data_IF_015550168644
#
_entry.id   IF_015550168644
#
_cell.length_a   1.000
_cell.length_b   1.000
_cell.length_c   1.000
_cell.angle_alpha   90.00
_cell.angle_beta   90.00
_cell.angle_gamma   90.00
#
_symmetry.space_group_name_H-M   'P 1'
#
loop_
_entity.id
_entity.type
_entity.pdbx_description
1 polymer ?
#
# COMPACT_ATOMS: atom_id res chain seq x y z
N UNK A 1 -56.32 -1.53 -52.68
CA UNK A 1 -55.73 -2.35 -51.80
C UNK A 1 -54.22 -2.10 -51.89
N UNK A 2 -53.96 -1.51 -50.41
CA UNK A 2 -52.48 -1.04 -50.30
C UNK A 2 -51.07 -1.76 -50.71
N UNK A 3 -50.05 -0.98 -51.25
CA UNK A 3 -49.02 -1.29 -51.22
C UNK A 3 -48.29 -1.01 -50.18
N UNK A 4 -47.44 -2.06 -49.34
CA UNK A 4 -46.91 -1.76 -47.81
C UNK A 4 -45.21 -1.20 -48.39
N UNK A 5 -45.19 0.02 -48.11
CA UNK A 5 -43.61 0.60 -48.32
C UNK A 5 -43.16 0.64 -46.90
N UNK A 6 -42.38 -0.81 -46.99
CA UNK A 6 -41.15 -1.25 -45.81
C UNK A 6 -40.28 0.34 -45.93
N UNK A 7 -40.96 1.01 -44.86
CA UNK A 7 -39.50 2.21 -44.58
C UNK A 7 -38.72 1.53 -43.76
N UNK A 8 -37.39 1.10 -43.99
CA UNK A 8 -36.56 0.53 -43.02
C UNK A 8 -35.71 2.12 -42.19
N UNK A 9 -36.38 2.13 -40.96
CA UNK A 9 -35.74 3.05 -40.13
C UNK A 9 -33.94 2.58 -39.69
N UNK A 10 -33.48 3.27 -40.56
CA UNK A 10 -32.14 3.36 -39.34
C UNK A 10 -32.11 3.96 -38.54
N UNK A 11 -32.43 3.24 -37.33
CA UNK A 11 -31.90 3.53 -36.16
C UNK A 11 -29.96 4.43 -36.49
N UNK A 12 -30.20 5.69 -35.76
CA UNK A 12 -28.80 6.45 -36.03
C UNK A 12 -29.05 5.96 -34.19
N UNK A 13 -28.07 4.78 -33.59
CA UNK A 13 -27.64 5.23 -32.50
C UNK A 13 -27.50 6.60 -32.27
N UNK A 14 -27.75 7.48 -32.07
CA UNK A 14 -27.57 8.68 -31.20
C UNK A 14 -26.31 8.32 -29.87
N UNK A 15 -24.94 8.53 -30.60
CA UNK A 15 -24.29 8.26 -29.49
C UNK A 15 -24.49 9.59 -28.38
N UNK A 16 -24.29 9.42 -27.33
CA UNK A 16 -24.64 10.55 -26.40
C UNK A 16 -23.07 11.35 -26.53
N UNK A 17 -22.88 12.32 -26.54
CA UNK A 17 -21.86 13.19 -25.88
C UNK A 17 -21.72 12.83 -23.97
N UNK A 18 -20.67 12.99 -23.44
CA UNK A 18 -20.52 12.94 -21.82
C UNK A 18 -19.82 12.11 -21.77
N UNK A 19 -19.91 11.06 -20.62
CA UNK A 19 -19.20 10.20 -19.83
C UNK A 19 -20.19 9.17 -19.43
N UNK A 20 -19.80 7.61 -19.86
CA UNK A 20 -20.56 6.74 -20.25
C UNK A 20 -19.67 5.77 -19.54
N UNK A 21 -20.68 4.34 -19.19
CA UNK A 21 -19.74 3.06 -18.97
C UNK A 21 -20.08 1.93 -19.77
N UNK A 22 -18.60 1.40 -20.92
CA UNK A 22 -19.16 0.85 -22.23
C UNK A 22 -18.78 -0.28 -21.89
N UNK A 23 -19.31 -1.51 -21.28
CA UNK A 23 -18.74 -2.78 -20.37
C UNK A 23 -17.57 -2.18 -19.49
N UNK A 24 -15.65 -2.85 -19.73
CA UNK A 24 -15.23 -2.33 -18.49
C UNK A 24 -14.99 -1.03 -18.74
N UNK A 25 -15.36 -0.56 -19.75
CA UNK A 25 -14.83 0.94 -19.99
C UNK A 25 -15.70 1.91 -19.79
N UNK A 26 -14.65 3.03 -18.55
CA UNK A 26 -15.29 4.14 -18.97
C UNK A 26 -14.91 5.01 -19.84
N UNK A 27 -15.75 5.84 -20.42
CA UNK A 27 -15.49 6.72 -21.90
C UNK A 27 -16.24 8.09 -21.79
N UNK A 28 -15.34 8.97 -22.57
CA UNK A 28 -15.54 10.29 -22.36
C UNK A 28 -15.73 10.97 -24.10
N UNK A 29 -16.81 11.37 -24.35
CA UNK A 29 -17.14 12.17 -25.63
C UNK A 29 -17.35 13.21 -25.34
N UNK A 30 -17.02 14.31 -26.38
CA UNK A 30 -17.66 15.50 -26.58
C UNK A 30 -18.84 15.17 -27.54
N UNK A 31 -19.35 16.45 -27.21
CA UNK A 31 -20.49 16.92 -28.20
C UNK A 31 -21.86 17.23 -26.88
N UNK A 32 -21.64 17.19 -25.66
CA UNK A 32 -22.88 18.26 -25.04
C UNK A 32 -22.58 19.68 -24.35
N UNK A 33 -21.85 19.87 -25.55
CA UNK A 33 -21.25 22.10 -25.41
C UNK A 33 -20.70 22.23 -23.92
N UNK A 34 -20.42 21.07 -23.11
CA UNK A 34 -19.68 21.54 -22.00
C UNK A 34 -18.06 20.99 -22.36
N UNK A 35 -17.49 22.33 -22.08
CA UNK A 35 -15.83 22.40 -22.75
C UNK A 35 -15.19 21.48 -20.93
N UNK A 36 -15.55 20.93 -20.46
CA UNK A 36 -15.01 19.65 -19.53
C UNK A 36 -15.51 19.06 -18.65
N UNK A 37 -15.26 17.79 -18.61
CA UNK A 37 -15.56 16.69 -18.13
C UNK A 37 -14.27 16.09 -17.23
N UNK A 38 -14.89 16.08 -15.59
CA UNK A 38 -14.24 15.23 -14.82
C UNK A 38 -14.44 14.03 -14.60
N UNK A 39 -14.20 13.00 -14.14
CA UNK A 39 -14.15 11.90 -13.81
C UNK A 39 -13.38 11.52 -12.61
N UNK A 40 -14.18 11.66 -11.22
CA UNK A 40 -12.85 11.49 -10.01
C UNK A 40 -13.28 9.82 -9.67
N UNK A 41 -12.49 9.17 -9.22
CA UNK A 41 -11.73 8.26 -8.92
C UNK A 41 -11.36 7.93 -7.12
N UNK A 42 -11.88 8.08 -6.36
CA UNK A 42 -11.16 7.64 -5.34
C UNK A 42 -10.47 6.24 -4.77
N UNK A 43 -9.24 6.30 -4.85
CA UNK A 43 -8.48 4.74 -3.81
C UNK A 43 -7.94 5.01 -2.97
N UNK A 44 -7.69 4.00 -2.30
CA UNK A 44 -6.49 3.73 -1.44
C UNK A 44 -5.05 3.36 -1.74
N UNK A 45 -4.09 4.17 -1.72
CA UNK A 45 -2.93 3.97 -1.60
C UNK A 45 -1.80 3.20 -0.44
N UNK A 46 -1.61 1.78 -0.30
CA UNK A 46 -0.97 0.90 0.36
C UNK A 46 -0.02 1.62 1.16
N UNK A 47 0.15 1.70 2.15
CA UNK A 47 1.34 1.91 2.89
C UNK A 47 2.48 0.78 2.52
N UNK A 48 3.55 0.65 1.71
CA UNK A 48 4.55 -0.35 1.58
C UNK A 48 6.06 -0.18 1.18
N UNK A 49 6.90 -0.74 1.61
CA UNK A 49 8.04 -0.46 1.18
C UNK A 49 8.57 -0.76 -0.70
N UNK A 50 7.65 -1.59 -1.41
CA UNK A 50 7.52 -1.47 -2.37
C UNK A 50 7.04 -0.50 -3.02
N UNK A 51 8.20 0.52 -4.26
CA UNK A 51 7.25 1.96 -4.85
C UNK A 51 6.03 1.69 -5.15
N UNK A 52 4.49 1.50 -5.39
CA UNK A 52 3.18 0.95 -5.56
C UNK A 52 3.32 1.68 -6.89
N UNK A 53 2.90 0.57 -7.98
CA UNK A 53 2.67 1.12 -9.36
C UNK A 53 1.29 1.48 -9.40
N UNK A 54 0.60 2.75 -9.50
CA UNK A 54 -0.36 2.63 -10.27
C UNK A 54 -0.60 2.77 -11.60
N UNK A 55 -1.38 1.15 -12.14
CA UNK A 55 -1.40 0.88 -13.44
C UNK A 55 -3.19 1.07 -14.17
N UNK A 56 -3.21 1.49 -15.22
CA UNK A 56 -4.31 1.59 -15.90
C UNK A 56 -4.26 1.72 -17.47
N UNK A 57 -5.30 0.87 -18.15
CA UNK A 57 -5.14 1.44 -19.57
C UNK A 57 -5.88 2.63 -20.42
N UNK A 58 -5.06 3.68 -20.74
CA UNK A 58 -6.31 4.62 -21.66
C UNK A 58 -6.14 4.59 -23.08
N UNK A 59 -6.90 4.98 -23.98
CA UNK A 59 -6.54 5.83 -25.03
C UNK A 59 -7.30 7.11 -25.38
N UNK A 60 -6.81 7.86 -26.59
CA UNK A 60 -7.67 8.90 -26.78
C UNK A 60 -7.90 8.69 -28.80
N UNK A 61 -8.71 9.33 -29.04
CA UNK A 61 -8.93 9.06 -30.35
C UNK A 61 -9.72 10.82 -30.74
N UNK A 62 -9.71 10.94 -32.18
CA UNK A 62 -10.26 12.23 -32.48
C UNK A 62 -9.95 12.66 -34.05
N UNK A 63 -11.19 13.14 -34.55
CA UNK A 63 -11.10 13.60 -36.19
C UNK A 63 -10.33 15.04 -36.30
N UNK A 64 -9.83 15.79 -35.56
CA UNK A 64 -9.27 17.17 -35.63
C UNK A 64 -8.56 17.01 -36.51
N UNK A 65 -8.28 17.94 -37.54
CA UNK A 65 -7.49 17.98 -38.44
C UNK A 65 -5.68 18.46 -37.90
N UNK A 66 -5.11 18.39 -38.16
CA UNK A 66 -3.33 18.92 -37.97
C UNK A 66 -3.58 20.50 -38.38
N UNK A 67 -3.35 21.27 -37.32
CA UNK A 67 -3.73 22.36 -37.59
C UNK A 67 -2.38 23.20 -36.72
N UNK A 68 -1.53 23.76 -37.30
CA UNK A 68 -0.70 24.49 -36.44
C UNK A 68 -0.97 25.82 -35.18
N UNK A 69 -0.62 25.63 -34.31
CA UNK A 69 -1.03 27.01 -33.41
C UNK A 69 -2.84 26.90 -32.61
N UNK A 70 -3.23 25.53 -32.76
CA UNK A 70 -4.99 25.34 -32.53
C UNK A 70 -4.63 24.63 -31.00
N UNK A 71 -5.09 24.57 -29.89
CA UNK A 71 -5.78 23.94 -28.90
C UNK A 71 -6.76 22.84 -28.88
N UNK A 72 -6.15 21.44 -29.28
CA UNK A 72 -7.09 19.91 -29.56
C UNK A 72 -7.72 20.01 -28.17
N UNK A 73 -8.77 19.11 -28.46
CA UNK A 73 -9.60 18.30 -27.50
C UNK A 73 -8.23 17.79 -26.72
N UNK A 74 -8.37 17.87 -25.50
CA UNK A 74 -7.03 16.56 -24.60
C UNK A 74 -8.12 15.87 -23.15
N UNK A 75 -7.14 14.97 -23.00
CA UNK A 75 -7.72 14.47 -22.05
C UNK A 75 -6.40 14.31 -20.92
N UNK A 76 -6.73 14.64 -19.55
CA UNK A 76 -5.53 14.95 -18.76
C UNK A 76 -5.96 13.76 -17.35
N UNK A 77 -4.35 12.90 -16.74
CA UNK A 77 -4.93 12.61 -15.98
C UNK A 77 -4.29 13.03 -14.62
N UNK A 78 -5.13 13.36 -13.39
CA UNK A 78 -4.06 13.65 -12.62
C UNK A 78 -4.47 13.10 -10.89
N UNK A 79 -3.02 12.68 -10.36
CA UNK A 79 -3.23 11.93 -9.30
C UNK A 79 -2.74 12.79 -8.17
N UNK A 80 -3.85 13.13 -7.04
CA UNK A 80 -3.59 13.88 -5.88
C UNK A 80 -4.61 13.57 -4.10
N UNK A 81 -3.12 13.68 -3.58
CA UNK A 81 -3.92 13.24 -2.15
C UNK A 81 -5.10 14.29 -1.50
N UNK A 82 -5.91 13.31 -1.17
CA UNK A 82 -7.09 13.42 -0.71
C UNK A 82 -7.20 14.97 0.12
N UNK A 83 -5.89 15.27 0.85
CA UNK A 83 -5.41 16.30 1.74
C UNK A 83 -4.73 17.64 0.94
N UNK A 84 -4.86 17.54 -0.17
CA UNK A 84 -3.98 18.01 -1.09
C UNK A 84 -2.53 18.22 -1.02
N UNK A 85 -1.95 17.64 -0.32
CA UNK A 85 -0.53 17.75 0.00
C UNK A 85 0.08 17.46 -0.56
N UNK A 86 -0.04 16.61 -1.97
CA UNK A 86 0.99 16.18 -3.02
C UNK A 86 -0.30 16.48 -4.28
N UNK A 87 0.31 16.51 -5.35
CA UNK A 87 -0.52 16.29 -6.98
C UNK A 87 0.04 15.90 -7.47
N UNK A 88 0.53 15.27 -8.60
CA UNK A 88 0.99 14.82 -9.81
C UNK A 88 0.09 14.72 -11.01
N UNK A 89 0.14 15.72 -12.04
CA UNK A 89 -0.21 15.58 -13.67
C UNK A 89 0.58 14.13 -14.19
N UNK A 90 -0.41 13.42 -14.40
CA UNK A 90 0.12 11.89 -15.25
C UNK A 90 0.78 11.61 -16.36
N UNK A 91 -0.31 12.31 -17.19
CA UNK A 91 0.02 12.23 -18.49
C UNK A 91 -1.27 13.47 -18.71
N UNK A 92 -1.03 14.19 -20.20
CA UNK A 92 -1.34 14.85 -21.00
C UNK A 92 -1.89 13.99 -22.33
N UNK A 93 -3.02 13.80 -23.19
CA UNK A 93 -2.95 13.05 -24.72
C UNK A 93 -3.87 13.84 -25.27
N UNK A 94 -3.07 14.49 -26.47
CA UNK A 94 -4.32 15.19 -27.46
C UNK A 94 -3.71 14.65 -28.70
N UNK A 95 -4.29 15.37 -29.69
CA UNK A 95 -3.93 14.83 -31.33
C UNK A 95 -2.46 14.92 -31.50
N UNK A 96 -2.01 15.50 -31.19
CA UNK A 96 -0.43 15.69 -30.96
C UNK A 96 0.57 14.68 -30.75
N UNK A 97 -0.17 14.17 -29.52
CA UNK A 97 0.08 12.54 -29.03
C UNK A 97 0.16 12.65 -27.47
N UNK A 98 0.64 11.47 -26.13
CA UNK A 98 0.73 12.02 -25.05
C UNK A 98 2.42 12.38 -24.63
N UNK A 99 1.25 13.26 -23.84
CA UNK A 99 3.07 13.76 -23.12
C UNK A 99 3.10 13.05 -21.86
N UNK A 100 4.09 12.20 -21.43
CA UNK A 100 3.98 11.57 -20.06
C UNK A 100 4.65 12.55 -19.08
N UNK A 101 4.59 12.40 -18.13
CA UNK A 101 4.76 12.80 -16.94
C UNK A 101 5.20 14.54 -16.84
N UNK A 102 4.39 15.13 -17.59
CA UNK A 102 4.53 16.62 -17.88
C UNK A 102 5.08 17.51 -16.79
N UNK A 103 5.68 18.33 -16.62
CA UNK A 103 5.91 19.44 -16.00
C UNK A 103 4.36 20.12 -15.03
N UNK A 104 4.76 19.93 -13.73
CA UNK A 104 3.69 20.20 -13.56
C UNK A 104 3.85 21.67 -12.14
N UNK A 105 4.14 22.73 -12.40
CA UNK A 105 4.31 24.02 -11.78
C UNK A 105 3.30 23.91 -10.53
N UNK A 106 4.66 23.82 -9.50
CA UNK A 106 3.58 24.14 -7.88
C UNK A 106 3.44 22.87 -7.66
N UNK A 107 3.39 21.72 -8.27
CA UNK A 107 2.97 20.54 -7.43
C UNK A 107 4.53 19.18 -7.54
N UNK A 108 4.34 17.83 -7.94
CA UNK A 108 4.93 17.32 -7.86
C UNK A 108 5.15 16.19 -9.83
N UNK A 109 6.51 16.57 -10.11
CA UNK A 109 6.88 16.14 -10.76
C UNK A 109 7.48 15.53 -11.06
N UNK A 110 6.82 13.91 -12.09
CA UNK A 110 7.45 12.47 -12.01
C UNK A 110 8.80 12.78 -12.81
N UNK A 111 9.43 11.57 -12.38
CA UNK A 111 10.60 11.57 -12.95
C UNK A 111 10.47 10.37 -14.92
N UNK A 112 10.51 10.88 -15.76
CA UNK A 112 10.52 10.15 -17.12
C UNK A 112 10.22 8.54 -16.91
N UNK A 113 11.71 8.42 -16.20
CA UNK A 113 11.71 7.26 -16.08
C UNK A 113 11.04 5.89 -15.03
N UNK A 114 9.71 6.85 -14.44
CA UNK A 114 9.00 6.34 -13.51
C UNK A 114 7.96 5.64 -14.27
N UNK A 115 7.79 6.44 -15.56
CA UNK A 115 6.74 5.65 -16.07
C UNK A 115 6.89 4.69 -17.21
N UNK A 116 5.81 3.54 -17.20
CA UNK A 116 6.16 2.33 -18.14
C UNK A 116 5.00 2.88 -19.48
N UNK A 117 5.36 2.55 -20.04
CA UNK A 117 3.87 2.76 -21.37
C UNK A 117 4.22 1.42 -22.33
N UNK A 118 3.27 0.78 -22.60
CA UNK A 118 3.00 -0.08 -23.94
C UNK A 118 1.67 0.32 -24.82
N UNK A 119 2.39 0.59 -26.29
CA UNK A 119 1.00 0.51 -27.18
C UNK A 119 -0.25 -0.80 -26.74
N UNK A 120 -1.50 -0.35 -26.98
CA UNK A 120 -1.88 -1.97 -26.54
C UNK A 120 -2.89 -1.43 -28.20
N UNK A 121 -4.15 -2.44 -28.25
CA UNK A 121 -4.97 -2.21 -29.41
C UNK A 121 -6.04 -1.31 -28.55
N UNK A 122 -6.55 -0.36 -29.66
CA UNK A 122 -7.80 0.48 -29.80
C UNK A 122 -9.21 -0.41 -29.55
N UNK A 123 -9.82 -0.31 -28.64
CA UNK A 123 -11.13 -0.63 -28.53
C UNK A 123 -11.97 -0.65 -29.67
N UNK A 124 -12.99 -1.25 -29.86
CA UNK A 124 -14.01 -0.64 -31.24
C UNK A 124 -15.10 -0.30 -30.54
N UNK A 125 -14.79 1.74 -29.73
CA UNK A 125 -15.87 2.39 -29.85
C UNK A 125 -16.66 3.12 -31.09
N UNK A 126 -17.34 3.31 -30.41
CA UNK A 126 -18.44 4.35 -31.90
C UNK A 126 -18.68 5.82 -31.15
N UNK A 127 -18.25 6.47 -32.10
CA UNK A 127 -17.76 6.74 -33.63
C UNK A 127 -16.66 6.20 -33.59
N UNK A 128 -16.13 5.53 -34.70
CA UNK A 128 -14.82 5.28 -34.59
C UNK A 128 -14.10 6.51 -35.34
N UNK A 129 -12.51 7.00 -35.26
CA UNK A 129 -12.02 8.45 -35.77
C UNK A 129 -11.10 8.02 -36.49
N UNK A 130 -10.80 8.84 -37.06
CA UNK A 130 -9.20 8.93 -38.12
C UNK A 130 -7.95 8.17 -37.22
N UNK A 131 -7.90 9.33 -36.06
CA UNK A 131 -6.56 9.21 -35.44
C UNK A 131 -6.97 8.47 -34.22
N UNK A 132 -6.39 7.69 -33.37
CA UNK A 132 -6.41 6.74 -32.50
C UNK A 132 -5.21 6.04 -31.65
N UNK A 133 -5.31 6.10 -30.28
CA UNK A 133 -3.69 5.42 -29.98
C UNK A 133 -4.42 4.89 -28.43
N UNK A 134 -4.00 3.64 -28.09
CA UNK A 134 -4.30 3.33 -26.57
C UNK A 134 -2.79 2.88 -25.84
N UNK A 135 -2.91 3.11 -24.94
CA UNK A 135 -1.59 2.34 -24.06
C UNK A 135 -1.97 1.84 -22.45
N UNK A 136 -1.48 0.39 -22.47
CA UNK A 136 -1.39 0.45 -20.98
C UNK A 136 0.00 0.99 -19.85
N UNK A 137 -0.50 1.86 -19.57
CA UNK A 137 0.48 2.45 -18.85
C UNK A 137 0.77 2.23 -16.66
N UNK A 138 2.38 2.61 -16.60
CA UNK A 138 2.48 1.64 -15.12
C UNK A 138 3.15 3.28 -14.38
N UNK A 139 2.82 3.86 -13.71
CA UNK A 139 3.63 4.73 -12.86
C UNK A 139 4.35 4.37 -11.69
N UNK A 140 5.38 4.48 -11.22
CA UNK A 140 5.99 4.31 -10.00
C UNK A 140 5.98 5.37 -9.07
N UNK A 141 5.20 5.54 -7.94
CA UNK A 141 4.29 6.27 -7.15
C UNK A 141 5.56 6.62 -6.47
N UNK A 142 6.36 8.02 -5.72
CA UNK A 142 7.15 8.67 -5.22
C UNK A 142 6.52 8.42 -4.00
N UNK A 143 7.37 8.55 -2.79
CA UNK A 143 6.78 8.17 -1.12
C UNK A 143 5.76 9.58 -1.24
N UNK A 144 5.96 10.28 -1.48
CA UNK A 144 4.74 11.95 -1.44
C UNK A 144 3.19 11.68 -1.83
N UNK A 145 2.96 9.84 -2.70
CA UNK A 145 1.59 9.94 -3.37
C UNK A 145 1.18 8.90 -2.79
N UNK A 146 2.29 8.01 -1.83
CA UNK A 146 2.03 7.01 -1.30
C UNK A 146 1.55 6.93 -0.03
N UNK A 147 0.85 6.29 0.85
CA UNK A 147 -0.34 5.58 2.52
C UNK A 147 -1.18 6.98 2.16
N UNK A 148 -2.15 6.49 2.00
CA UNK A 148 -3.66 6.80 2.15
C UNK A 148 -4.12 7.17 0.83
N UNK A 149 -5.07 7.72 0.92
CA UNK A 149 -6.31 8.59 0.29
C UNK A 149 -5.87 9.35 -0.63
N UNK A 150 -5.97 8.89 -2.27
CA UNK A 150 -5.75 9.63 -3.14
C UNK A 150 -7.11 9.34 -4.57
N UNK A 151 -7.24 10.93 -4.83
CA UNK A 151 -8.05 10.68 -6.34
C UNK A 151 -7.31 10.94 -7.60
N UNK A 152 -7.73 10.42 -8.81
CA UNK A 152 -7.23 10.10 -9.75
C UNK A 152 -8.60 11.08 -10.35
N UNK A 153 -8.10 12.13 -10.80
CA UNK A 153 -9.00 12.86 -11.74
C UNK A 153 -8.87 12.65 -13.22
N UNK A 154 -9.48 12.26 -14.31
CA UNK A 154 -9.23 12.32 -15.32
C UNK A 154 -10.50 13.28 -16.15
N UNK A 155 -9.76 14.52 -16.66
CA UNK A 155 -9.92 15.49 -17.26
C UNK A 155 -10.03 15.08 -18.77
N UNK A 156 -11.39 15.68 -19.27
CA UNK A 156 -11.60 15.79 -20.94
C UNK A 156 -12.06 17.06 -20.87
N UNK A 157 -11.07 18.04 -21.94
CA UNK A 157 -11.32 19.17 -22.22
C UNK A 157 -12.14 18.78 -23.71
N UNK A 158 -13.16 19.52 -23.98
CA UNK A 158 -13.88 19.84 -25.37
C UNK A 158 -13.24 21.04 -25.68
N UNK A 159 -12.51 21.73 -26.71
CA UNK A 159 -12.57 22.81 -27.54
C UNK A 159 -13.67 23.61 -28.18
N UNK A 160 -14.71 22.54 -27.72
CA UNK A 160 -16.19 23.19 -28.53
C UNK A 160 -16.15 23.48 -30.24
N UNK A 161 -15.17 23.20 -30.63
CA UNK A 161 -15.05 22.63 -32.36
C UNK A 161 -16.07 21.44 -32.91
N UNK A 162 -16.30 22.02 -34.15
CA UNK A 162 -17.15 20.70 -35.02
C UNK A 162 -16.72 19.66 -35.10
N UNK A 163 -15.27 18.94 -34.54
CA UNK A 163 -14.81 18.11 -34.65
C UNK A 163 -15.04 16.80 -33.48
N UNK A 164 -15.03 15.65 -33.17
CA UNK A 164 -15.50 14.81 -32.43
C UNK A 164 -14.02 14.22 -32.42
N UNK A 165 -13.91 13.93 -30.71
CA UNK A 165 -12.89 13.41 -29.92
C UNK A 165 -13.88 12.42 -28.73
N UNK A 166 -13.06 11.34 -28.31
CA UNK A 166 -12.98 10.70 -27.33
C UNK A 166 -12.10 10.23 -26.38
N UNK A 167 -12.19 9.83 -25.42
CA UNK A 167 -10.95 9.10 -24.28
C UNK A 167 -11.44 7.76 -23.80
N UNK A 168 -10.93 6.91 -23.44
CA UNK A 168 -11.52 5.94 -22.44
C UNK A 168 -10.37 5.51 -21.23
N UNK A 169 -10.98 5.00 -19.94
CA UNK A 169 -9.86 4.25 -19.22
C UNK A 169 -10.65 2.88 -18.92
N UNK A 170 -9.50 2.02 -18.14
CA UNK A 170 -10.22 1.19 -17.52
C UNK A 170 -9.02 0.64 -17.09
N UNK A 171 -9.22 -0.23 -15.69
CA UNK A 171 -8.30 -1.50 -15.51
C UNK A 171 -7.45 -0.98 -14.23
N UNK A 172 -8.19 0.90 -13.62
CA UNK A 172 -7.15 1.17 -13.13
C UNK A 172 -6.89 0.77 -11.18
N UNK A 173 -6.07 0.57 -11.34
CA UNK A 173 -5.18 -0.62 -10.02
C UNK A 173 -3.38 -0.08 -9.99
N UNK A 174 -3.77 -0.09 -7.98
CA UNK A 174 -2.22 -0.12 -7.63
C UNK A 174 -1.67 -1.64 -7.37
N UNK A 175 -0.69 -2.13 -7.94
CA UNK A 175 0.21 -2.86 -8.22
C UNK A 175 1.36 -2.52 -7.16
N UNK A 176 0.90 -2.59 -5.97
CA UNK A 176 2.25 -2.91 -4.95
C UNK A 176 2.54 -4.26 -4.80
N UNK A 177 4.04 -4.61 -5.46
CA UNK A 177 4.51 -5.45 -5.20
C UNK A 177 5.29 -5.76 -3.53
N UNK A 178 3.94 -6.36 -3.19
CA UNK A 178 3.79 -6.58 -1.49
C UNK A 178 4.42 -7.62 -1.31
N UNK A 179 6.06 -7.41 -1.44
CA UNK A 179 7.32 -8.44 -1.00
C UNK A 179 7.48 -8.19 0.77
N UNK A 180 6.60 -8.39 1.46
CA UNK A 180 5.79 -9.80 1.34
C UNK A 180 4.34 -8.96 1.34
N UNK A 181 3.59 -9.43 0.46
CA UNK A 181 1.94 -9.94 0.76
C UNK A 181 1.56 -8.91 1.49
N UNK A 182 0.08 -8.13 1.59
CA UNK A 182 -0.26 -7.62 2.82
C UNK A 182 -1.10 -9.15 3.71
N UNK A 183 -0.36 -8.42 5.68
CA UNK A 183 -1.27 -9.39 6.50
C UNK A 183 -2.49 -10.59 6.22
N UNK A 184 -2.09 -11.13 6.00
CA UNK A 184 -3.17 -12.44 5.55
C UNK A 184 -4.11 -12.25 6.83
N UNK A 185 -5.14 -11.38 6.37
CA UNK A 185 -5.96 -11.32 8.19
C UNK A 185 -7.41 -12.37 8.22
N UNK A 186 -7.47 -13.00 9.06
CA UNK A 186 -8.73 -13.78 8.91
C UNK A 186 -8.95 -13.91 10.21
N UNK A 187 -10.40 -13.32 11.02
CA UNK A 187 -11.54 -14.01 11.53
C UNK A 187 -11.33 -15.42 11.60
N UNK A 188 -10.56 -16.14 12.97
CA UNK A 188 -11.00 -17.54 13.43
C UNK A 188 -11.75 -18.03 14.20
N UNK A 189 -12.86 -19.03 14.31
CA UNK A 189 -13.48 -19.17 15.43
C UNK A 189 -13.57 -20.62 15.35
N UNK A 190 -13.65 -20.96 16.76
CA UNK A 190 -13.84 -22.50 17.46
C UNK A 190 -14.67 -22.50 18.56
N UNK A 191 -15.78 -23.90 18.77
CA UNK A 191 -16.36 -24.05 19.90
C UNK A 191 -15.87 -24.15 21.09
N UNK A 192 -14.56 -24.70 20.91
CA UNK A 192 -13.72 -25.06 21.87
C UNK A 192 -12.58 -23.53 21.94
N UNK A 193 -12.41 -23.48 23.39
CA UNK A 193 -10.92 -22.99 23.94
C UNK A 193 -9.86 -23.21 23.00
N UNK A 194 -9.62 -24.72 23.19
CA UNK A 194 -8.41 -25.00 22.66
C UNK A 194 -8.50 -25.39 21.02
N UNK A 195 -9.56 -24.88 20.60
CA UNK A 195 -9.50 -25.41 18.99
C UNK A 195 -10.22 -26.52 18.74
N UNK A 196 -10.27 -27.33 17.85
CA UNK A 196 -9.47 -26.79 16.43
C UNK A 196 -10.24 -25.22 15.95
N UNK A 197 -9.22 -24.11 15.47
CA UNK A 197 -9.80 -22.77 15.29
C UNK A 197 -10.03 -23.08 13.40
N UNK A 198 -10.96 -22.78 12.90
CA UNK A 198 -11.22 -22.50 11.43
C UNK A 198 -11.68 -21.24 11.29
N UNK A 199 -11.06 -20.70 9.65
CA UNK A 199 -11.45 -18.91 9.43
C UNK A 199 -12.89 -19.42 9.06
N UNK A 200 -13.89 -18.03 9.58
CA UNK A 200 -14.67 -17.49 9.41
C UNK A 200 -15.31 -17.33 8.01
N UNK A 201 -16.21 -17.66 7.27
CA UNK A 201 -16.48 -17.21 5.99
C UNK A 201 -17.86 -15.82 6.49
N UNK A 202 -17.95 -15.14 5.45
CA UNK A 202 -18.85 -14.07 5.65
C UNK A 202 -18.13 -12.77 6.95
N UNK A 203 -16.99 -12.76 7.41
CA UNK A 203 -16.57 -11.68 8.09
C UNK A 203 -16.27 -10.60 7.36
N UNK A 204 -16.86 -9.47 7.48
CA UNK A 204 -16.15 -8.28 6.93
C UNK A 204 -14.99 -7.23 7.37
N UNK A 205 -14.43 -7.08 6.74
CA UNK A 205 -12.75 -6.51 7.04
C UNK A 205 -13.02 -5.07 6.68
N UNK A 206 -12.86 -4.12 7.54
CA UNK A 206 -12.49 -2.79 7.07
C UNK A 206 -11.58 -2.55 7.69
N UNK A 207 -10.74 -2.62 7.34
CA UNK A 207 -8.81 -2.47 7.02
C UNK A 207 -8.63 -0.91 8.14
N UNK A 208 -9.03 0.20 7.54
CA UNK A 208 -9.13 1.48 8.14
C UNK A 208 -9.78 1.66 9.10
N UNK A 209 -10.90 1.34 9.85
CA UNK A 209 -11.16 0.95 10.79
C UNK A 209 -10.53 0.20 11.70
N UNK A 210 -10.14 -0.86 11.58
CA UNK A 210 -9.38 -1.96 12.22
C UNK A 210 -10.80 -2.61 12.75
N UNK A 211 -11.82 -2.75 12.05
CA UNK A 211 -13.13 -3.18 12.80
C UNK A 211 -13.18 -4.36 11.53
N UNK A 212 -14.03 -5.51 12.01
CA UNK A 212 -14.72 -6.57 11.80
C UNK A 212 -16.22 -7.38 12.31
N UNK A 213 -17.13 -7.43 10.89
CA UNK A 213 -17.66 -7.58 11.52
C UNK A 213 -18.63 -9.30 11.17
N UNK A 214 -19.37 -9.89 11.86
CA UNK A 214 -19.79 -10.78 11.37
C UNK A 214 -21.13 -11.16 12.29
N UNK A 215 -22.20 -11.87 11.04
CA UNK A 215 -23.23 -12.28 11.26
C UNK A 215 -23.23 -12.66 12.52
N UNK A 216 -23.77 -12.74 13.71
CA UNK A 216 -24.12 -13.05 14.78
C UNK A 216 -24.86 -14.74 14.61
N UNK A 217 -23.81 -15.73 15.35
CA UNK A 217 -24.88 -17.01 15.85
C UNK A 217 -25.03 -17.26 16.72
N UNK A 218 -26.42 -17.97 17.21
CA UNK A 218 -27.03 -18.11 18.57
C UNK A 218 -26.26 -19.14 19.46
N UNK A 219 -24.66 -19.41 19.33
CA UNK A 219 -23.97 -19.90 19.93
C UNK A 219 -22.57 -19.61 20.74
N UNK A 220 -21.90 -19.76 21.72
CA UNK A 220 -20.76 -19.16 21.79
C UNK A 220 -19.55 -19.55 21.13
N UNK A 221 -18.68 -18.85 21.31
CA UNK A 221 -17.70 -19.40 19.74
C UNK A 221 -16.55 -18.72 20.62
N UNK A 222 -15.36 -18.92 20.62
CA UNK A 222 -13.94 -18.60 21.25
C UNK A 222 -13.41 -17.77 19.68
N UNK A 223 -12.69 -16.66 19.68
CA UNK A 223 -12.15 -15.94 18.40
C UNK A 223 -10.88 -15.88 18.77
N UNK A 224 -10.04 -16.01 17.33
CA UNK A 224 -8.61 -15.49 17.12
C UNK A 224 -8.65 -14.55 16.02
N UNK A 225 -7.42 -13.59 16.13
CA UNK A 225 -7.04 -13.31 14.39
C UNK A 225 -6.16 -14.47 13.99
N UNK A 226 -6.19 -14.97 12.97
CA UNK A 226 -4.93 -15.46 12.22
C UNK A 226 -3.84 -14.30 10.83
N UNK A 227 -3.14 -13.76 11.40
CA UNK A 227 -2.21 -12.71 10.62
C UNK A 227 -0.45 -13.45 10.70
N UNK A 228 0.03 -12.35 9.71
CA UNK A 228 1.54 -12.70 10.01
C UNK A 228 2.06 -11.48 10.49
N UNK A 229 1.34 -10.48 11.82
CA UNK A 229 2.00 -9.49 12.47
C UNK A 229 1.53 -9.66 13.44
N UNK A 230 2.01 -8.90 14.64
CA UNK A 230 1.37 -9.50 15.67
C UNK A 230 -0.11 -8.18 16.14
N UNK A 231 -1.24 -9.12 16.38
CA UNK A 231 -2.66 -8.62 16.48
C UNK A 231 -3.27 -8.99 17.39
N UNK A 232 -4.06 -8.41 18.46
CA UNK A 232 -5.41 -8.04 19.06
C UNK A 232 -6.51 -7.94 18.78
N UNK A 233 -7.75 -8.95 19.17
CA UNK A 233 -8.75 -8.19 19.38
C UNK A 233 -9.01 -7.43 20.82
N UNK A 234 -9.04 -5.99 20.46
CA UNK A 234 -9.30 -5.58 21.51
C UNK A 234 -10.36 -5.29 22.22
N UNK A 235 -11.93 -5.06 21.70
CA UNK A 235 -12.92 -5.52 22.13
C UNK A 235 -13.97 -6.20 20.94
N UNK A 236 -14.86 -6.74 21.56
CA UNK A 236 -15.73 -7.60 21.28
C UNK A 236 -16.99 -7.50 21.71
N UNK A 237 -18.06 -6.95 20.78
CA UNK A 237 -19.30 -6.72 21.50
C UNK A 237 -20.88 -6.65 19.90
N UNK A 238 -21.65 -6.62 20.80
CA UNK A 238 -22.64 -7.15 19.58
C UNK A 238 -23.22 -6.05 19.21
N UNK A 239 -23.55 -5.51 17.95
CA UNK A 239 -24.01 -4.20 17.36
C UNK A 239 -25.18 -4.67 16.27
N UNK A 240 -26.68 -4.43 17.14
CA UNK A 240 -27.95 -4.73 16.02
C UNK A 240 -27.72 -7.09 15.97
N UNK A 241 -27.74 -7.08 14.86
CA UNK A 241 -27.61 -8.45 14.26
C UNK A 241 -25.91 -8.87 13.84
N UNK A 242 -25.17 -8.27 14.46
CA UNK A 242 -23.94 -8.35 14.04
C UNK A 242 -22.46 -8.16 15.53
N UNK A 243 -21.46 -9.45 15.47
CA UNK A 243 -20.86 -9.24 16.23
C UNK A 243 -20.07 -8.11 15.80
N UNK A 244 -19.27 -7.61 16.13
CA UNK A 244 -18.27 -6.61 16.10
C UNK A 244 -16.92 -6.34 16.59
N UNK A 245 -16.21 -6.66 15.87
CA UNK A 245 -14.45 -6.85 16.13
C UNK A 245 -13.37 -5.65 16.04
N UNK A 246 -13.12 -5.35 17.10
CA UNK A 246 -11.88 -4.22 17.22
C UNK A 246 -10.70 -4.72 17.28
N UNK A 247 -9.65 -4.98 16.49
CA UNK A 247 -8.87 -4.89 16.73
C UNK A 247 -7.27 -4.11 16.35
N UNK A 248 -6.09 -4.51 16.65
CA UNK A 248 -5.27 -3.70 16.66
C UNK A 248 -3.68 -4.62 15.97
N UNK A 249 -2.92 -3.79 15.18
CA UNK A 249 -1.62 -4.29 15.52
C UNK A 249 -0.67 -4.23 16.00
N UNK A 250 -0.16 -4.80 16.62
CA UNK A 250 1.08 -4.21 17.28
C UNK A 250 2.45 -4.14 16.25
N UNK A 251 3.46 -2.73 16.61
CA UNK A 251 2.89 -1.99 17.34
C UNK A 251 2.55 -0.67 17.06
N UNK A 252 1.29 -0.79 17.85
CA UNK A 252 0.30 0.96 17.18
C UNK A 252 0.98 1.99 16.72
N UNK A 253 1.81 2.23 18.12
CA UNK A 253 3.55 3.40 17.98
C UNK A 253 4.84 2.92 17.36
N UNK A 254 4.82 3.38 15.86
CA UNK A 254 6.15 2.98 15.31
C UNK A 254 6.68 4.64 14.42
N UNK A 255 7.62 5.16 14.92
CA UNK A 255 8.33 6.05 14.12
C UNK A 255 9.48 6.17 13.98
N UNK A 256 10.55 6.47 13.05
CA UNK A 256 11.60 6.56 12.90
C UNK A 256 11.67 8.05 13.51
N UNK A 257 13.12 8.06 14.58
CA UNK A 257 13.26 9.28 14.77
C UNK A 257 14.87 9.52 14.63
N UNK A 258 15.54 10.99 14.34
CA UNK A 258 16.61 11.08 14.06
C UNK A 258 17.19 12.37 14.53
N UNK A 259 18.48 12.28 14.64
CA UNK A 259 19.47 13.36 15.38
C UNK A 259 20.68 14.03 14.31
N UNK A 260 21.06 14.85 14.10
CA UNK A 260 22.62 15.09 13.95
C UNK A 260 23.37 14.78 14.44
N UNK A 261 23.73 14.44 16.19
CA UNK A 261 24.36 14.21 17.19
C UNK A 261 23.65 12.94 17.69
N UNK A 262 24.39 12.05 18.65
CA UNK A 262 23.95 11.27 19.91
C UNK A 262 23.03 11.80 20.94
N UNK A 263 23.35 12.89 21.08
CA UNK A 263 23.31 13.47 22.77
C UNK A 263 22.19 14.92 21.95
N UNK A 264 21.57 14.96 21.18
CA UNK A 264 20.46 15.79 20.54
C UNK A 264 19.39 15.40 20.42
N UNK A 265 18.18 16.19 20.65
CA UNK A 265 16.81 15.90 20.62
C UNK A 265 16.81 15.01 19.13
N UNK A 266 16.10 14.29 19.32
CA UNK A 266 15.79 13.27 18.11
C UNK A 266 13.96 13.96 17.48
N UNK A 267 13.96 13.76 16.38
CA UNK A 267 12.78 14.71 15.99
C UNK A 267 12.21 13.20 15.14
N UNK A 268 11.13 13.12 15.21
CA UNK A 268 10.31 11.97 13.88
C UNK A 268 10.85 12.53 12.29
N UNK A 269 11.06 11.64 11.53
CA UNK A 269 10.97 11.52 10.32
C UNK A 269 9.78 11.34 9.91
N UNK A 270 9.63 12.34 8.85
CA UNK A 270 8.38 12.35 8.28
C UNK A 270 7.80 12.09 6.53
N UNK A 271 9.16 11.45 6.14
CA UNK A 271 9.09 10.90 4.71
C UNK A 271 9.92 9.47 4.80
N UNK A 272 9.22 8.71 5.90
CA UNK A 272 9.31 7.43 5.89
C UNK A 272 8.57 6.43 5.07
N UNK A 273 9.14 5.27 4.95
CA UNK A 273 7.98 4.15 4.17
C UNK A 273 8.04 3.15 5.45
N UNK A 274 6.67 2.69 5.67
CA UNK A 274 7.25 1.93 6.97
C UNK A 274 6.50 0.55 6.61
N UNK A 275 7.55 -0.63 6.93
CA UNK A 275 6.84 -2.31 6.81
C UNK A 275 6.95 -2.66 7.27
N UNK A 276 6.09 -2.92 8.26
CA UNK A 276 5.85 -3.77 9.57
C UNK A 276 6.11 -5.24 9.46
N UNK A 277 5.06 -5.73 8.32
CA UNK A 277 5.62 -7.25 8.32
C UNK A 277 6.85 -7.51 8.27
N UNK A 278 7.73 -6.86 6.79
CA UNK A 278 9.08 -7.04 6.58
C UNK A 278 10.01 -6.56 7.86
N UNK A 279 9.25 -5.82 8.68
CA UNK A 279 10.61 -5.31 9.79
C UNK A 279 11.29 -4.50 9.33
N UNK A 280 11.36 -3.49 7.84
CA UNK A 280 11.81 -2.46 7.39
C UNK A 280 11.35 -1.13 7.55
N UNK A 281 12.15 -0.16 7.95
CA UNK A 281 11.78 1.36 7.81
C UNK A 281 12.78 1.52 6.34
N UNK A 282 12.74 2.53 5.18
CA UNK A 282 12.75 3.27 4.23
C UNK A 282 13.02 4.50 4.41
N UNK A 283 13.98 5.28 3.66
CA UNK A 283 13.68 7.12 3.78
C UNK A 283 14.75 7.23 2.43
N UNK A 284 14.11 8.32 2.05
CA UNK A 284 15.36 8.97 1.27
C UNK A 284 16.85 9.47 1.96
N UNK A 285 18.01 9.10 1.40
CA UNK A 285 19.19 8.56 1.48
C UNK A 285 19.64 10.31 1.82
N UNK A 286 20.12 10.27 3.46
CA UNK A 286 20.45 11.65 3.92
C UNK A 286 21.68 11.98 3.44
N UNK A 287 21.79 13.61 2.99
CA UNK A 287 23.04 14.21 2.48
C UNK A 287 24.51 14.19 3.84
N UNK A 288 23.82 14.04 4.92
CA UNK A 288 24.37 14.13 6.25
C UNK A 288 24.57 12.80 6.96
N UNK A 289 25.52 12.84 7.49
CA UNK A 289 25.27 11.25 8.41
C UNK A 289 24.31 11.69 9.64
N UNK A 290 23.38 11.33 9.78
CA UNK A 290 22.28 11.12 10.74
C UNK A 290 22.38 9.54 11.98
N UNK A 291 21.68 9.84 12.94
CA UNK A 291 21.47 8.95 13.99
C UNK A 291 20.33 9.07 13.87
N UNK A 292 20.04 7.26 14.25
CA UNK A 292 18.56 6.91 14.55
C UNK A 292 18.17 6.42 15.36
N UNK A 293 16.91 6.12 15.84
CA UNK A 293 16.33 5.09 17.08
C UNK A 293 14.77 4.96 16.58
N UNK A 294 14.50 4.33 17.19
CA UNK A 294 12.69 3.64 17.27
C UNK A 294 11.69 4.56 18.27
N UNK A 295 10.94 5.39 18.02
CA UNK A 295 10.10 5.37 19.24
C UNK A 295 9.29 4.27 18.90
N UNK A 296 8.46 3.51 19.82
CA UNK A 296 7.37 2.72 19.55
C UNK A 296 6.94 2.48 20.62
N UNK A 297 5.70 1.53 20.87
CA UNK A 297 5.09 1.53 21.80
C UNK A 297 4.79 -0.36 22.17
N UNK A 298 5.93 -0.94 21.51
CA UNK A 298 6.30 -2.21 21.23
C UNK A 298 7.65 -1.75 21.56
N UNK A 299 8.42 -2.42 22.46
CA UNK A 299 9.87 -2.91 22.61
C UNK A 299 10.60 -3.48 21.04
N UNK A 300 11.57 -2.32 20.47
CA UNK A 300 12.42 -2.83 18.67
C UNK A 300 13.57 -2.00 19.03
N UNK A 301 13.94 -1.94 18.02
CA UNK A 301 15.52 -2.43 17.72
C UNK A 301 16.33 -2.12 16.60
N UNK A 302 16.91 -1.29 15.85
CA UNK A 302 17.63 -1.15 14.72
C UNK A 302 18.69 -2.38 14.23
N UNK A 303 18.50 -3.50 13.56
CA UNK A 303 19.59 -4.38 13.60
C UNK A 303 20.53 -4.18 12.46
N UNK A 304 20.31 -3.71 11.14
CA UNK A 304 21.01 -3.22 10.17
C UNK A 304 20.74 -1.64 9.31
N UNK A 305 21.30 -1.65 9.23
CA UNK A 305 21.66 -0.18 8.09
C UNK A 305 22.25 -0.63 6.56
N UNK A 306 21.19 -0.46 5.20
CA UNK A 306 21.80 -0.60 4.25
C UNK A 306 21.15 0.43 3.39
N UNK A 307 22.26 0.96 2.29
CA UNK A 307 21.66 1.94 1.32
C UNK A 307 21.65 1.59 -0.17
N UNK A 308 20.34 1.36 -0.81
CA UNK A 308 19.81 0.80 -1.85
C UNK A 308 19.07 1.64 -2.62
N UNK A 309 20.34 1.98 -3.80
CA UNK A 309 20.10 3.16 -4.97
C UNK A 309 20.08 4.19 -3.73
N UNK A 310 19.16 5.35 -4.44
CA UNK A 310 18.79 6.48 -3.47
C UNK A 310 18.34 6.47 -1.92
N UNK A 311 17.78 5.18 -1.59
CA UNK A 311 17.49 5.33 -0.23
C UNK A 311 18.08 4.24 0.84
N UNK A 312 18.08 5.05 2.11
CA UNK A 312 18.93 4.49 3.40
C UNK A 312 17.73 3.42 3.68
N UNK A 313 17.67 2.17 3.92
CA UNK A 313 16.80 0.98 4.55
C UNK A 313 17.29 0.48 6.02
N UNK A 314 16.56 0.45 7.16
CA UNK A 314 16.78 0.29 8.11
C UNK A 314 15.99 -0.90 8.42
N UNK A 315 16.26 -1.89 8.55
CA UNK A 315 15.71 -3.05 9.10
C UNK A 315 15.62 -3.01 10.90
N UNK A 316 14.43 -3.45 11.62
CA UNK A 316 14.54 -3.64 12.79
C UNK A 316 13.85 -5.21 13.31
N UNK A 317 13.66 -5.18 14.51
CA UNK A 317 12.88 -5.99 15.10
C UNK A 317 12.43 -5.63 16.38
N UNK A 318 11.38 -6.41 16.85
CA UNK A 318 10.34 -6.07 17.96
C UNK A 318 10.93 -7.12 19.18
N UNK A 319 12.17 -7.95 18.98
CA UNK A 319 12.32 -9.06 19.98
C UNK A 319 12.92 -8.41 21.10
N UNK A 320 12.01 -8.07 22.13
CA UNK A 320 12.54 -8.03 24.16
C UNK A 320 12.77 -9.55 24.35
N UNK A 321 14.01 -9.96 24.27
CA UNK A 321 14.45 -10.92 24.52
C UNK A 321 15.43 -10.83 25.85
N UNK A 322 15.11 -11.49 27.04
CA UNK A 322 15.58 -11.42 28.64
C UNK A 322 16.50 -12.97 28.40
N UNK A 323 17.54 -13.11 28.98
CA UNK A 323 18.02 -14.36 29.37
C UNK A 323 17.44 -14.05 31.05
N UNK A 324 17.49 -15.27 31.24
CA UNK A 324 16.95 -15.51 32.88
C UNK A 324 17.79 -16.31 33.15
N UNK A 325 18.39 -16.46 34.20
CA UNK A 325 19.08 -17.70 35.15
C UNK A 325 18.93 -18.16 36.31
N UNK A 326 18.77 -19.14 36.86
CA UNK A 326 18.36 -19.96 38.26
C UNK A 326 19.61 -21.01 38.55
N UNK A 327 20.14 -21.06 39.91
CA UNK A 327 20.90 -22.08 40.21
C UNK A 327 19.96 -23.64 40.28
N UNK A 328 18.45 -23.19 40.11
CA UNK A 328 17.99 -24.81 40.19
C UNK A 328 17.01 -24.56 39.50
N UNK A 329 16.42 -25.44 38.91
CA UNK A 329 15.54 -26.09 37.53
C UNK A 329 14.04 -25.60 37.47
N UNK A 330 13.66 -25.14 38.67
CA UNK A 330 12.51 -24.69 39.49
C UNK A 330 12.24 -23.64 39.87
N UNK A 331 13.33 -22.81 39.52
CA UNK A 331 13.56 -21.30 40.22
C UNK A 331 14.08 -21.11 41.28
N UNK A 332 14.14 -19.60 42.00
CA UNK A 332 13.54 -18.17 41.12
C UNK A 332 14.35 -17.97 39.90
N UNK A 333 14.09 -17.73 39.05
CA UNK A 333 14.87 -16.93 37.85
C UNK A 333 14.61 -16.09 37.65
N UNK A 334 15.92 -14.71 37.78
CA UNK A 334 16.28 -13.64 37.73
C UNK A 334 16.99 -13.56 36.02
N UNK A 335 16.41 -11.82 35.74
CA UNK A 335 17.17 -11.24 35.00
C UNK A 335 19.00 -11.41 35.15
N UNK A 336 19.43 -11.56 33.89
CA UNK A 336 20.83 -12.01 33.66
C UNK A 336 21.47 -10.24 33.50
N UNK A 337 22.32 -9.71 34.13
CA UNK A 337 22.87 -9.04 34.01
C UNK A 337 24.59 -9.20 32.52
N UNK A 338 24.85 -8.02 32.14
CA UNK A 338 26.08 -8.13 31.06
C UNK A 338 25.75 -8.92 29.50
N UNK A 339 24.42 -9.48 29.70
CA UNK A 339 23.80 -10.25 28.23
C UNK A 339 24.24 -9.00 27.36
N UNK A 340 24.78 -9.39 25.88
CA UNK A 340 24.86 -9.26 24.91
C UNK A 340 23.70 -9.86 23.66
N UNK A 341 22.78 -8.73 23.45
CA UNK A 341 21.77 -8.83 22.52
C UNK A 341 22.16 -8.98 20.95
N UNK A 342 21.97 -10.02 20.47
CA UNK A 342 22.10 -9.71 18.92
C UNK A 342 21.10 -10.49 18.19
N UNK A 343 19.93 -9.37 18.34
CA UNK A 343 18.42 -9.59 17.65
C UNK A 343 18.60 -10.26 16.45
N UNK A 344 19.11 -9.66 15.53
CA UNK A 344 19.64 -10.01 13.85
C UNK A 344 19.90 -11.10 13.36
N UNK A 345 20.59 -12.07 14.72
CA UNK A 345 21.29 -13.72 14.32
C UNK A 345 20.62 -14.47 15.37
N UNK A 346 19.56 -13.86 16.31
CA UNK A 346 18.56 -14.68 17.33
C UNK A 346 19.62 -15.16 17.96
N UNK A 347 20.65 -14.11 18.11
CA UNK A 347 21.82 -14.72 19.95
C UNK A 347 21.75 -13.85 20.83
N UNK A 348 21.43 -14.89 21.78
CA UNK A 348 22.04 -14.18 22.90
C UNK A 348 23.86 -14.52 23.55
N UNK A 349 24.52 -13.46 24.50
CA UNK A 349 25.61 -14.07 24.75
C UNK A 349 25.88 -13.75 25.65
N UNK A 350 26.87 -14.66 26.94
CA UNK A 350 27.33 -14.07 28.25
C UNK A 350 28.31 -14.63 28.51
N UNK A 351 29.55 -14.52 29.22
CA UNK A 351 30.93 -14.95 29.53
C UNK A 351 30.39 -16.02 30.57
N UNK A 352 31.04 -17.24 29.60
CA UNK A 352 31.33 -18.43 30.72
C UNK A 352 31.23 -18.49 32.38
N UNK A 353 30.39 -18.40 33.19
CA UNK A 353 30.08 -18.43 34.64
C UNK A 353 30.86 -20.06 34.87
N UNK A 354 31.47 -20.40 35.80
CA UNK A 354 32.31 -21.39 36.05
C UNK A 354 31.27 -22.55 37.05
N UNK A 355 30.06 -21.73 37.08
CA UNK A 355 29.15 -22.79 37.71
C UNK A 355 27.72 -22.94 36.63
N UNK A 356 27.71 -24.18 36.79
CA UNK A 356 25.77 -24.55 35.79
C UNK A 356 24.73 -23.83 36.60
N UNK A 357 24.35 -23.24 35.54
CA UNK A 357 22.89 -22.79 35.24
C UNK A 357 22.19 -23.23 34.80
N UNK A 358 21.10 -23.39 35.01
CA UNK A 358 19.51 -23.16 34.36
C UNK A 358 19.33 -21.97 33.62
N UNK A 359 18.92 -21.80 32.40
CA UNK A 359 18.55 -20.94 31.87
C UNK A 359 17.31 -20.91 30.76
N UNK A 360 16.99 -19.96 30.98
CA UNK A 360 15.41 -19.46 30.08
C UNK A 360 15.65 -18.26 29.59
N UNK A 361 14.49 -18.01 28.38
CA UNK A 361 14.38 -16.48 27.67
C UNK A 361 13.26 -16.20 28.27
N UNK A 362 12.91 -14.96 28.73
CA UNK A 362 11.84 -14.04 28.71
C UNK A 362 11.40 -13.47 28.10
N UNK A 363 10.58 -13.77 27.04
CA UNK A 363 10.12 -12.80 25.64
C UNK A 363 8.71 -12.63 25.79
N UNK A 364 7.96 -11.40 25.09
CA UNK A 364 6.94 -10.96 24.81
C UNK A 364 6.29 -12.13 23.80
N UNK A 365 6.87 -13.12 23.10
CA UNK A 365 6.82 -13.97 21.85
C UNK A 365 6.88 -15.28 22.59
N UNK A 366 6.46 -15.99 22.29
CA UNK A 366 6.42 -17.74 22.37
C UNK A 366 8.14 -17.68 21.71
N UNK A 367 8.77 -18.29 22.63
CA UNK A 367 10.51 -17.90 22.18
C UNK A 367 10.89 -19.38 22.69
N UNK A 368 12.17 -19.89 22.36
CA UNK A 368 12.71 -21.54 22.59
C UNK A 368 14.27 -21.50 22.68
N UNK A 369 14.97 -21.82 23.58
CA UNK A 369 16.22 -21.78 23.18
C UNK A 369 16.23 -22.99 22.53
N UNK A 370 17.09 -23.41 21.18
CA UNK A 370 17.06 -24.15 20.45
C UNK A 370 18.81 -24.65 20.49
N UNK A 371 19.41 -24.03 20.80
CA UNK A 371 21.19 -24.72 20.89
C UNK A 371 21.82 -23.70 21.93
N UNK A 372 22.47 -23.97 22.45
CA UNK A 372 23.87 -23.31 23.75
C UNK A 372 25.05 -23.99 23.18
N UNK A 373 26.06 -23.20 22.65
CA UNK A 373 27.53 -23.30 22.08
C UNK A 373 27.74 -22.45 22.84
N UNK A 374 29.32 -23.16 23.26
CA UNK A 374 30.65 -22.21 23.98
C UNK A 374 31.45 -21.79 22.50
N UNK A 375 31.43 -20.43 22.88
CA UNK A 375 32.57 -19.90 21.97
C UNK A 375 33.23 -18.58 22.30
N UNK A 376 34.80 -19.04 22.37
CA UNK A 376 35.94 -18.09 22.64
C UNK A 376 35.68 -17.54 24.45
N UNK A 377 35.03 -18.32 25.62
CA UNK A 377 34.83 -18.35 26.95
C UNK A 377 33.37 -17.41 26.81
N UNK A 378 32.42 -17.89 25.72
CA UNK A 378 31.14 -17.47 26.02
C UNK A 378 30.59 -18.14 26.18
N UNK A 379 29.37 -18.47 26.87
CA UNK A 379 27.64 -19.23 26.26
C UNK A 379 27.43 -18.09 25.44
N UNK A 380 26.81 -18.86 24.34
CA UNK A 380 26.34 -18.50 22.76
C UNK A 380 24.90 -19.37 22.95
N UNK A 381 23.36 -18.36 23.39
CA UNK A 381 22.03 -19.19 23.42
C UNK A 381 21.53 -18.89 21.74
N UNK A 382 21.39 -19.99 20.91
CA UNK A 382 20.59 -19.72 19.75
C UNK A 382 19.19 -20.03 19.96
N UNK A 383 18.04 -18.82 19.62
CA UNK A 383 16.81 -19.11 19.74
C UNK A 383 15.64 -19.15 18.66
N UNK A 384 14.60 -19.25 18.60
CA UNK A 384 13.77 -19.08 17.40
C UNK A 384 12.62 -18.38 17.77
#
# INVERSE_FOLDING_TARGET
MLRALFLHAVLALCVRGGITNEGPLTVFRTGTNESLFTFSLPFDIPSTNAAPRLEFDFGFATDEPAASGTFFDSFSVTLQKTNESATALLLTADRSGVQWAPSNPGGLTLTPTDVGNALIAFPDLNPTMTLRYAYAVSYLLPPMLTAGLATLFFDFFDNLNQFASLAFVRNVRINAILSPPPPALFLQSSASFAGPFADESGVAIDPTNKVMTLSQFGQMRFFRLRTDVTSRINQMHIEGEQMVFQYSFQPQVLALQSARRVEATYADETNIVLDVPGQTISLARPLENRFYRLRSDAPSVIISEQVVGNQLVLRYDFAHVLLQSSAAVNGPYADESGVIVESANRRLKIPRLGQARFYRIRSDRATRITSITIRSGQLVFHYE
#
